data_IF_225058456038
#
_entry.id   IF_225058456038
#
_cell.length_a   1.000
_cell.length_b   1.000
_cell.length_c   1.000
_cell.angle_alpha   90.00
_cell.angle_beta   90.00
_cell.angle_gamma   90.00
#
_symmetry.space_group_name_H-M   'P 1'
#
loop_
_entity.id
_entity.type
_entity.pdbx_description
1 polymer ?
#
# COMPACT_ATOMS: atom_id res chain seq x y z
N UNK A 1 0.12 -7.24 41.94
CA UNK A 1 -0.77 -7.37 40.39
C UNK A 1 -0.55 -5.92 39.88
N UNK A 2 0.53 -5.53 39.34
CA UNK A 2 0.47 -4.63 38.12
C UNK A 2 -0.85 -4.28 36.96
N UNK A 3 -1.84 -3.93 37.20
CA UNK A 3 -2.98 -4.34 35.85
C UNK A 3 -2.60 -3.92 34.83
N UNK A 4 -2.58 -4.98 34.47
CA UNK A 4 -2.11 -5.21 32.59
C UNK A 4 -3.13 -4.19 31.74
N UNK A 5 -2.57 -2.79 31.41
CA UNK A 5 -3.36 -1.38 30.74
C UNK A 5 -3.49 -2.65 29.06
N UNK A 6 -4.74 -3.14 29.34
CA UNK A 6 -5.04 -3.21 27.50
C UNK A 6 -4.81 -1.98 27.00
N UNK A 7 -4.91 -1.91 25.75
CA UNK A 7 -5.17 -0.60 24.83
C UNK A 7 -6.36 -0.78 25.13
N UNK A 8 -6.57 0.61 25.43
CA UNK A 8 -8.45 1.12 25.85
C UNK A 8 -8.33 2.95 25.26
N UNK A 9 -7.31 3.52 25.27
CA UNK A 9 -7.22 4.57 25.13
C UNK A 9 -5.67 4.76 24.35
N UNK A 10 -5.67 6.07 23.57
CA UNK A 10 -4.63 6.55 22.80
C UNK A 10 -3.36 6.01 23.04
N UNK A 11 -2.73 7.00 24.75
CA UNK A 11 -1.86 6.93 25.06
C UNK A 11 -1.65 5.87 25.72
N UNK A 12 -2.12 4.27 25.91
CA UNK A 12 -1.57 3.14 26.14
C UNK A 12 -1.31 2.55 24.59
N UNK A 13 -2.34 2.78 23.37
CA UNK A 13 -1.98 2.46 22.25
C UNK A 13 -0.54 2.89 21.18
N UNK A 14 -0.07 4.64 21.97
CA UNK A 14 1.07 4.63 21.48
C UNK A 14 2.44 4.10 22.47
N UNK A 15 1.86 3.89 23.76
CA UNK A 15 3.08 3.24 24.77
C UNK A 15 2.99 1.34 23.81
N UNK A 16 2.18 1.04 23.73
CA UNK A 16 1.87 -0.52 22.91
C UNK A 16 2.87 0.00 21.13
N UNK A 17 2.26 0.53 20.56
CA UNK A 17 3.02 1.02 19.36
C UNK A 17 4.05 0.87 19.88
N UNK A 18 5.32 2.04 20.36
CA UNK A 18 6.49 2.07 20.94
C UNK A 18 7.09 0.62 21.32
N UNK A 19 6.32 -0.39 21.80
CA UNK A 19 7.05 -1.94 22.51
C UNK A 19 7.17 -2.53 21.16
N UNK A 20 5.92 -2.36 20.37
CA UNK A 20 6.38 -3.03 19.15
C UNK A 20 7.24 -2.76 18.00
N UNK A 21 7.52 -1.68 18.18
CA UNK A 21 8.52 -0.93 17.28
C UNK A 21 10.52 -1.65 17.78
N UNK A 22 10.85 -1.24 18.97
CA UNK A 22 11.49 -1.62 19.66
C UNK A 22 11.65 -3.06 19.53
N UNK A 23 10.74 -3.89 19.87
CA UNK A 23 10.96 -5.22 19.37
C UNK A 23 11.27 -5.82 17.85
N UNK A 24 10.28 -5.31 16.74
CA UNK A 24 10.83 -5.15 15.61
C UNK A 24 12.78 -4.95 15.24
N UNK A 25 12.76 -4.22 15.90
CA UNK A 25 14.54 -3.47 15.37
C UNK A 25 15.10 -4.15 16.42
N UNK A 26 14.91 -5.16 17.68
CA UNK A 26 16.00 -5.75 18.56
C UNK A 26 16.15 -7.59 17.10
N UNK A 27 14.72 -7.39 16.81
CA UNK A 27 14.93 -8.91 15.63
C UNK A 27 15.56 -8.50 14.61
N UNK A 28 15.57 -7.58 14.01
CA UNK A 28 16.04 -6.97 12.73
C UNK A 28 17.64 -6.42 12.56
N UNK A 29 18.25 -6.65 13.75
CA UNK A 29 19.91 -6.49 13.95
C UNK A 29 20.39 -4.92 13.48
N UNK A 30 19.23 -4.43 12.69
CA UNK A 30 19.88 -2.91 12.36
C UNK A 30 18.35 -2.23 12.30
N UNK A 31 18.52 -1.17 13.15
CA UNK A 31 17.03 -0.12 12.88
C UNK A 31 16.34 -0.12 11.72
N UNK A 32 14.84 -0.19 12.05
CA UNK A 32 13.64 0.45 11.04
C UNK A 32 14.34 1.66 10.15
N UNK A 33 15.42 1.58 10.10
CA UNK A 33 15.27 2.42 9.16
C UNK A 33 14.71 2.66 7.85
N UNK A 34 14.31 3.31 7.35
CA UNK A 34 13.68 3.78 5.84
C UNK A 34 14.52 3.27 4.83
N UNK A 35 15.78 3.29 5.34
CA UNK A 35 17.41 2.49 4.72
C UNK A 35 17.17 1.11 4.84
N UNK A 36 15.84 0.04 4.69
CA UNK A 36 15.91 -1.25 4.10
C UNK A 36 15.84 -1.28 2.64
N UNK A 37 16.70 -1.59 2.33
CA UNK A 37 17.02 -1.65 0.60
C UNK A 37 16.13 -2.72 0.88
N UNK A 38 15.17 -3.31 -0.65
CA UNK A 38 14.88 -4.73 -0.66
C UNK A 38 15.92 -5.23 -0.30
N UNK A 39 15.87 -6.72 0.10
CA UNK A 39 16.62 -7.45 0.37
C UNK A 39 17.82 -7.42 -1.03
N UNK A 40 17.62 -6.98 -2.06
CA UNK A 40 18.03 -6.71 -2.88
C UNK A 40 19.04 -5.37 -3.53
N UNK A 41 20.42 -4.77 -2.26
CA UNK A 41 20.78 -3.80 -2.63
C UNK A 41 21.08 -3.76 -3.84
N UNK A 42 21.47 -4.24 -4.78
CA UNK A 42 21.24 -3.77 -6.04
C UNK A 42 20.44 -3.12 -6.90
N UNK A 43 19.06 -3.74 -6.49
CA UNK A 43 18.14 -3.34 -7.06
C UNK A 43 17.70 -1.56 -6.83
N UNK A 44 17.89 -1.49 -5.51
CA UNK A 44 18.07 0.11 -4.83
C UNK A 44 19.22 0.76 -5.15
N UNK A 45 20.18 0.27 -5.57
CA UNK A 45 21.25 1.31 -6.17
C UNK A 45 20.92 1.51 -7.34
N UNK A 46 20.45 0.40 -8.13
CA UNK A 46 19.73 0.57 -9.83
C UNK A 46 18.70 1.70 -9.90
N UNK A 47 17.91 1.52 -8.88
CA UNK A 47 16.81 2.33 -9.14
C UNK A 47 17.14 3.78 -8.57
N UNK A 48 18.61 4.07 -7.61
CA UNK A 48 19.23 5.53 -7.49
C UNK A 48 19.63 6.15 -8.75
N UNK A 49 20.20 5.10 -9.42
CA UNK A 49 20.50 5.57 -10.70
C UNK A 49 20.00 5.80 -11.76
N UNK A 50 18.72 5.41 -11.56
CA UNK A 50 17.65 5.64 -12.61
C UNK A 50 17.43 6.89 -12.03
N UNK A 51 16.59 6.95 -11.03
CA UNK A 51 16.10 8.65 -11.11
C UNK A 51 17.94 9.75 -11.06
N UNK A 52 18.90 9.34 -10.80
CA UNK A 52 19.59 10.51 -11.18
C UNK A 52 19.48 10.72 -12.06
N UNK A 53 19.34 9.60 -13.20
CA UNK A 53 19.70 10.18 -15.02
C UNK A 53 18.13 10.48 -15.33
N UNK A 54 17.01 10.39 -14.65
CA UNK A 54 15.74 10.71 -14.97
C UNK A 54 15.12 9.65 -16.45
N UNK A 55 15.87 8.83 -16.30
CA UNK A 55 15.65 7.54 -16.54
C UNK A 55 14.02 6.88 -16.37
N UNK A 56 13.25 7.58 -17.38
CA UNK A 56 11.56 7.41 -17.36
C UNK A 56 11.40 5.60 -17.55
N UNK A 57 11.97 5.26 -18.26
CA UNK A 57 11.57 3.86 -18.99
C UNK A 57 12.26 2.86 -17.77
N UNK A 58 13.34 3.04 -16.79
CA UNK A 58 13.77 2.44 -15.81
C UNK A 58 12.50 2.43 -15.15
N UNK A 59 11.87 3.57 -14.40
CA UNK A 59 11.60 4.02 -13.61
C UNK A 59 9.52 3.58 -13.77
N UNK A 60 9.39 3.20 -14.71
CA UNK A 60 8.50 2.61 -15.43
C UNK A 60 8.17 1.25 -15.37
N UNK A 61 9.50 1.05 -15.53
CA UNK A 61 9.62 -0.81 -15.64
C UNK A 61 9.67 -1.42 -14.11
N UNK A 62 9.96 -0.11 -12.84
CA UNK A 62 10.00 -0.80 -11.47
C UNK A 62 8.50 -0.92 -11.08
N UNK A 63 7.71 0.29 -11.89
CA UNK A 63 5.73 0.86 -11.17
C UNK A 63 5.04 -0.35 -11.89
N UNK A 64 5.26 -0.97 -12.80
CA UNK A 64 4.80 -1.57 -13.77
C UNK A 64 5.26 -3.36 -13.36
N UNK A 65 6.65 -3.82 -12.63
CA UNK A 65 6.88 -4.90 -12.14
C UNK A 65 5.81 -4.66 -10.98
N UNK A 66 5.99 -3.74 -9.80
CA UNK A 66 5.03 -3.47 -8.68
C UNK A 66 3.19 -3.67 -8.80
N UNK A 67 3.20 -3.47 -9.75
CA UNK A 67 1.35 -3.94 -10.14
C UNK A 67 1.48 -5.56 -10.16
N UNK A 68 2.21 -5.89 -10.55
CA UNK A 68 2.48 -7.69 -11.32
C UNK A 68 2.13 -8.66 -10.04
N UNK A 69 2.82 -8.09 -8.95
CA UNK A 69 2.10 -8.26 -7.12
C UNK A 69 0.41 -8.30 -6.83
N UNK A 70 0.07 -7.77 -7.56
CA UNK A 70 -1.38 -7.19 -6.66
C UNK A 70 -2.48 -9.25 -7.06
N UNK A 71 -2.81 -9.27 -5.99
CA UNK A 71 -3.65 -10.23 -5.88
C UNK A 71 -3.27 -11.57 -5.92
N UNK A 72 -1.80 -11.94 -5.78
CA UNK A 72 -1.37 -13.74 -5.79
C UNK A 72 0.49 -13.11 -4.93
N UNK A 73 0.56 -14.32 -4.94
CA UNK A 73 2.04 -14.68 -4.14
C UNK A 73 2.91 -13.95 -4.85
N UNK A 74 4.03 -13.21 -4.32
CA UNK A 74 5.01 -12.30 -4.74
C UNK A 74 5.79 -13.95 -5.63
N UNK A 75 6.03 -14.97 -4.88
CA UNK A 75 6.65 -16.09 -5.79
C UNK A 75 6.00 -16.35 -7.04
N UNK A 76 4.66 -16.25 -6.99
CA UNK A 76 3.90 -16.51 -7.90
C UNK A 76 3.63 -15.04 -9.28
N UNK A 77 3.87 -14.21 -8.73
CA UNK A 77 4.03 -13.04 -9.30
C UNK A 77 5.56 -12.82 -10.55
N UNK A 78 6.56 -13.48 -9.58
CA UNK A 78 7.76 -13.68 -9.96
C UNK A 78 8.23 -14.69 -10.94
N UNK A 79 7.89 -15.93 -10.86
CA UNK A 79 7.76 -16.55 -11.57
C UNK A 79 7.07 -16.45 -13.15
N UNK A 80 5.91 -15.65 -13.09
CA UNK A 80 5.02 -15.02 -14.36
C UNK A 80 6.32 -14.30 -15.32
N UNK A 81 6.43 -13.00 -14.84
CA UNK A 81 7.52 -12.29 -15.13
C UNK A 81 8.56 -13.15 -15.63
N UNK A 82 9.43 -13.95 -15.08
CA UNK A 82 10.11 -14.69 -15.55
C UNK A 82 9.99 -15.75 -16.56
N UNK A 83 9.14 -16.11 -16.90
CA UNK A 83 8.23 -16.97 -17.49
C UNK A 83 8.06 -16.30 -19.09
N UNK A 84 7.41 -15.45 -18.49
CA UNK A 84 6.36 -14.07 -20.01
C UNK A 84 7.31 -12.74 -20.54
N UNK A 85 8.01 -12.02 -19.09
CA UNK A 85 8.36 -11.04 -19.33
C UNK A 85 7.46 -9.66 -18.95
N UNK A 86 7.70 -8.82 -18.57
CA UNK A 86 7.22 -7.63 -17.74
C UNK A 86 6.76 -6.40 -19.44
N UNK A 87 5.92 -5.40 -19.52
CA UNK A 87 5.74 -4.59 -20.43
C UNK A 87 7.17 -3.81 -20.11
N UNK A 88 7.28 -3.53 -21.61
CA UNK A 88 8.16 -2.89 -21.98
C UNK A 88 8.14 -1.36 -22.28
N UNK A 89 8.99 -0.36 -22.03
CA UNK A 89 8.49 1.05 -22.60
C UNK A 89 8.24 1.28 -23.90
N UNK A 90 9.76 1.12 -24.41
CA UNK A 90 9.73 1.22 -25.94
C UNK A 90 8.71 0.12 -26.86
N UNK A 91 8.32 -1.03 -26.47
CA UNK A 91 7.44 -1.79 -26.82
C UNK A 91 6.32 -1.33 -26.86
N UNK A 92 5.85 -0.12 -25.51
CA UNK A 92 4.38 0.37 -25.80
C UNK A 92 4.13 1.46 -26.74
N UNK A 93 5.34 2.06 -26.25
CA UNK A 93 6.10 3.21 -27.28
C UNK A 93 5.43 2.94 -28.76
N UNK A 94 5.81 2.18 -29.52
CA UNK A 94 6.00 1.58 -31.03
C UNK A 94 4.34 0.93 -31.21
N UNK A 95 4.10 0.51 -29.85
CA UNK A 95 2.50 0.01 -30.35
C UNK A 95 1.31 1.25 -30.03
N UNK A 96 1.57 1.73 -29.28
CA UNK A 96 0.70 3.69 -29.30
C UNK A 96 0.93 3.99 -30.81
N UNK A 97 1.87 4.25 -31.35
CA UNK A 97 2.43 4.40 -32.53
C UNK A 97 1.72 3.86 -33.89
N UNK A 98 1.49 2.61 -34.10
CA UNK A 98 0.85 2.02 -34.59
C UNK A 98 -0.48 1.47 -34.61
N UNK A 99 -1.16 1.68 -33.27
CA UNK A 99 -2.17 1.55 -32.80
C UNK A 99 -3.06 2.79 -33.05
N UNK A 100 -2.62 3.46 -33.05
CA UNK A 100 -3.55 5.28 -32.25
C UNK A 100 -4.83 5.17 -33.19
N UNK A 101 -4.12 5.01 -34.66
CA UNK A 101 -5.58 5.37 -35.81
C UNK A 101 -6.30 4.04 -35.77
N UNK A 102 -6.15 2.74 -35.20
CA UNK A 102 -7.41 2.00 -34.79
C UNK A 102 -8.14 2.11 -33.78
N UNK A 103 -7.71 2.73 -32.93
CA UNK A 103 -8.73 3.21 -31.57
C UNK A 103 -8.13 4.50 -30.84
N UNK A 104 -9.55 5.76 -30.92
CA UNK A 104 -9.06 6.54 -30.09
C UNK A 104 -8.69 6.62 -28.86
N UNK A 105 -8.81 5.86 -28.57
CA UNK A 105 -8.83 5.86 -26.85
C UNK A 105 -7.00 5.55 -26.50
N UNK A 106 -6.31 5.35 -27.86
CA UNK A 106 -4.97 5.16 -27.66
C UNK A 106 -3.84 6.73 -27.83
N UNK A 107 -5.09 7.59 -28.15
CA UNK A 107 -4.35 8.77 -28.35
C UNK A 107 -3.67 9.61 -27.08
N UNK A 108 -4.61 9.43 -26.23
CA UNK A 108 -3.84 10.10 -25.12
C UNK A 108 -4.27 9.31 -23.33
N UNK A 109 -3.95 10.17 -22.67
CA UNK A 109 -4.38 8.97 -21.17
C UNK A 109 -5.64 9.40 -20.59
N UNK A 110 -6.79 10.16 -20.98
CA UNK A 110 -7.82 11.17 -20.56
C UNK A 110 -9.02 10.10 -21.58
N UNK A 111 -8.13 9.93 -23.19
CA UNK A 111 -9.33 9.36 -23.67
C UNK A 111 -8.97 7.41 -23.38
N UNK A 112 -7.56 7.10 -22.72
CA UNK A 112 -8.06 5.82 -22.74
C UNK A 112 -8.53 5.25 -20.94
N UNK A 113 -8.64 6.14 -20.33
CA UNK A 113 -9.84 6.15 -18.95
C UNK A 113 -10.98 4.88 -19.34
N UNK A 114 -11.23 5.43 -20.52
CA UNK A 114 -12.75 4.70 -21.07
C UNK A 114 -12.08 3.54 -22.05
N UNK A 115 -11.35 2.47 -21.83
CA UNK A 115 -10.63 1.70 -22.74
C UNK A 115 -11.39 0.31 -21.95
N UNK A 116 -11.45 -0.06 -20.51
CA UNK A 116 -12.03 -1.09 -19.71
C UNK A 116 -11.92 -2.11 -20.73
N UNK A 117 -10.94 -2.80 -21.05
CA UNK A 117 -10.44 -4.16 -21.46
C UNK A 117 -10.10 -5.10 -20.38
N UNK A 118 -11.32 -6.06 -20.68
CA UNK A 118 -11.16 -7.54 -20.14
C UNK A 118 -11.11 -8.76 -20.85
N UNK A 119 -9.40 -8.61 -20.73
CA UNK A 119 -9.05 -10.28 -21.35
C UNK A 119 -9.94 -11.31 -21.00
N UNK A 120 -10.91 -12.04 -20.16
CA UNK A 120 -11.40 -13.07 -19.87
C UNK A 120 -12.60 -12.85 -21.08
N UNK A 121 -13.08 -12.13 -21.11
CA UNK A 121 -14.57 -11.36 -21.59
C UNK A 121 -14.43 -11.10 -23.42
N UNK A 122 -13.12 -10.88 -23.65
CA UNK A 122 -12.58 -10.65 -24.95
C UNK A 122 -13.36 -8.83 -25.38
N UNK A 123 -13.97 -8.20 -24.12
CA UNK A 123 -14.21 -7.24 -24.35
C UNK A 123 -13.50 -5.64 -24.30
N UNK A 124 -13.78 -4.43 -24.66
CA UNK A 124 -13.53 -3.20 -24.47
C UNK A 124 -14.17 -2.17 -24.97
N UNK A 125 -14.06 -0.87 -24.42
CA UNK A 125 -14.76 0.22 -24.56
C UNK A 125 -14.74 0.35 -25.66
N UNK A 126 -13.86 0.04 -26.75
CA UNK A 126 -14.05 0.04 -28.83
C UNK A 126 -13.95 -1.59 -29.40
N UNK A 127 -15.25 -2.08 -29.24
CA UNK A 127 -15.01 -3.12 -29.59
C UNK A 127 -14.53 -3.79 -31.06
N UNK A 128 -14.59 -2.84 -31.91
CA UNK A 128 -14.60 -3.00 -33.36
C UNK A 128 -13.07 -2.65 -33.91
N UNK A 129 -12.02 -2.19 -32.73
CA UNK A 129 -10.23 -2.18 -32.59
C UNK A 129 -10.00 -3.26 -31.84
N UNK A 130 -10.47 -3.99 -31.45
CA UNK A 130 -9.78 -5.20 -30.35
C UNK A 130 -9.11 -6.36 -30.92
N UNK A 131 -9.99 -6.72 -31.96
CA UNK A 131 -8.58 -7.95 -33.10
C UNK A 131 -7.23 -7.26 -33.13
N UNK A 132 -7.03 -5.96 -33.28
CA UNK A 132 -5.71 -5.28 -33.86
C UNK A 132 -5.24 -4.97 -32.48
N UNK A 133 -6.38 -4.91 -31.25
CA UNK A 133 -5.49 -3.82 -30.24
C UNK A 133 -4.29 -4.27 -29.49
N UNK A 134 -3.42 -3.52 -29.51
CA UNK A 134 -2.33 -3.79 -29.26
C UNK A 134 -2.18 -3.82 -27.20
N UNK A 135 -3.46 -3.23 -26.59
CA UNK A 135 -3.03 -3.29 -25.55
C UNK A 135 -4.02 -4.78 -25.35
N UNK A 136 -4.47 -5.42 -25.82
CA UNK A 136 -4.94 -7.00 -25.51
C UNK A 136 -3.77 -7.96 -25.68
N UNK A 137 -2.91 -7.46 -26.82
CA UNK A 137 -1.77 -8.26 -27.28
C UNK A 137 -0.55 -8.10 -26.19
N UNK A 138 -0.97 -7.29 -25.48
CA UNK A 138 0.53 -7.61 -24.35
C UNK A 138 -0.03 -8.92 -23.44
N UNK A 139 0.96 -9.93 -22.99
CA UNK A 139 1.50 -11.11 -22.80
C UNK A 139 1.36 -11.11 -21.17
N UNK A 140 0.42 -10.25 -20.72
CA UNK A 140 0.27 -10.30 -19.14
C UNK A 140 -0.83 -11.06 -18.36
N UNK A 141 -0.65 -11.25 -17.08
CA UNK A 141 -1.81 -12.27 -16.47
C UNK A 141 -3.25 -12.03 -16.49
N UNK A 142 -3.36 -10.90 -16.29
CA UNK A 142 -4.89 -10.29 -16.51
C UNK A 142 -4.96 -8.81 -17.29
N UNK A 143 -6.38 -8.86 -17.68
CA UNK A 143 -6.23 -7.88 -18.59
C UNK A 143 -6.03 -6.22 -18.07
N UNK A 144 -6.16 -6.03 -16.57
CA UNK A 144 -6.29 -5.35 -15.60
C UNK A 144 -4.82 -4.80 -15.59
N UNK A 145 -3.89 -5.48 -15.74
CA UNK A 145 -2.38 -5.11 -16.01
C UNK A 145 -2.29 -4.56 -17.26
N UNK A 146 -3.05 -5.30 -18.41
CA UNK A 146 -2.70 -5.00 -19.69
C UNK A 146 -3.14 -3.42 -19.57
N UNK A 147 -4.26 -2.55 -19.16
CA UNK A 147 -4.68 -1.60 -18.83
C UNK A 147 -3.86 -0.49 -18.19
N UNK A 148 -3.23 -1.07 -17.43
CA UNK A 148 -2.47 -0.67 -15.80
C UNK A 148 -0.94 -0.11 -16.85
N UNK A 149 -0.20 -1.04 -17.63
CA UNK A 149 1.07 -0.28 -18.14
C UNK A 149 0.99 0.26 -19.43
N UNK A 150 -0.56 0.27 -20.22
CA UNK A 150 -0.74 0.91 -21.08
C UNK A 150 -0.85 3.11 -20.24
N UNK A 151 -1.69 3.08 -19.35
CA UNK A 151 -2.45 3.76 -18.90
C UNK A 151 -1.39 4.69 -17.91
N UNK A 152 -0.13 3.91 -17.53
CA UNK A 152 1.02 4.65 -16.70
C UNK A 152 2.25 4.85 -17.83
N UNK A 153 1.95 4.26 -19.00
CA UNK A 153 3.01 5.17 -20.25
C UNK A 153 2.41 6.26 -20.65
N UNK A 154 0.88 6.42 -20.77
CA UNK A 154 0.11 7.25 -20.87
C UNK A 154 0.14 8.70 -20.01
N UNK A 155 -0.21 8.12 -19.22
CA UNK A 155 0.04 9.53 -18.30
C UNK A 155 1.35 10.05 -17.80
N UNK A 156 2.43 9.19 -17.67
CA UNK A 156 3.98 9.74 -17.41
C UNK A 156 4.27 10.32 -19.06
N UNK A 157 3.79 10.30 -20.36
CA UNK A 157 3.83 11.49 -21.84
C UNK A 157 3.00 11.94 -21.56
N UNK A 158 1.72 11.95 -20.91
CA UNK A 158 0.53 13.43 -21.33
C UNK A 158 0.77 14.25 -20.26
N UNK A 159 1.17 13.57 -18.56
CA UNK A 159 0.56 14.54 -17.48
C UNK A 159 2.44 14.72 -16.91
N UNK A 160 2.94 13.65 -17.33
CA UNK A 160 4.30 14.12 -16.67
C UNK A 160 5.18 14.52 -17.55
N UNK A 161 5.24 14.76 -19.27
CA UNK A 161 5.72 15.45 -19.61
C UNK A 161 6.83 14.13 -20.53
N UNK A 162 6.73 13.18 -20.12
CA UNK A 162 7.55 12.32 -20.14
C UNK A 162 8.96 12.02 -19.38
N UNK A 163 8.56 12.55 -18.16
CA UNK A 163 9.92 13.09 -17.07
C UNK A 163 9.52 12.80 -15.92
N UNK A 164 9.19 11.43 -15.44
CA UNK A 164 8.62 11.39 -13.91
C UNK A 164 9.62 11.87 -12.78
N UNK A 165 10.62 12.30 -12.95
CA UNK A 165 11.40 12.68 -11.46
C UNK A 165 11.21 13.99 -11.88
N UNK A 166 11.22 14.89 -13.00
CA UNK A 166 11.05 16.35 -13.27
C UNK A 166 9.90 16.47 -12.93
N UNK A 167 8.46 15.96 -12.59
CA UNK A 167 7.51 16.08 -12.31
C UNK A 167 7.50 15.85 -11.10
N UNK A 168 7.69 14.96 -10.37
CA UNK A 168 7.88 14.71 -9.09
C UNK A 168 8.60 16.03 -8.21
N UNK A 169 10.03 16.54 -8.69
CA UNK A 169 10.51 17.40 -8.42
C UNK A 169 9.45 19.23 -8.14
N UNK A 170 8.98 19.30 -9.35
CA UNK A 170 7.75 20.07 -9.56
C UNK A 170 6.47 19.78 -8.25
N UNK A 171 6.24 19.21 -8.41
CA UNK A 171 5.23 19.12 -7.12
C UNK A 171 6.06 18.97 -6.24
N UNK A 172 6.51 18.99 -5.99
CA UNK A 172 7.00 18.92 -4.71
C UNK A 172 7.55 20.68 -4.39
N UNK A 173 8.30 21.32 -5.18
CA UNK A 173 8.73 22.68 -5.23
C UNK A 173 7.35 23.26 -5.22
N UNK A 174 6.32 23.25 -5.92
CA UNK A 174 5.11 23.78 -5.87
C UNK A 174 4.74 23.74 -4.19
N UNK A 175 4.84 22.84 -3.68
CA UNK A 175 4.17 22.64 -2.02
C UNK A 175 5.31 23.16 -1.36
N UNK A 176 6.12 23.80 -1.48
CA UNK A 176 7.30 24.30 -0.14
C UNK A 176 6.83 25.33 0.37
N UNK A 177 6.35 26.33 -0.11
CA UNK A 177 5.74 27.69 0.67
C UNK A 177 4.89 26.80 1.69
N UNK A 178 4.04 26.07 1.04
CA UNK A 178 2.49 25.42 2.07
C UNK A 178 2.46 25.25 3.92
N UNK A 179 1.35 25.16 4.71
CA UNK A 179 1.81 25.19 5.85
C UNK A 179 2.18 23.74 5.92
N UNK A 180 1.84 22.53 5.63
CA UNK A 180 2.08 21.09 5.23
C UNK A 180 2.53 21.05 3.91
N UNK A 181 3.60 21.21 3.69
CA UNK A 181 4.46 21.19 2.49
C UNK A 181 3.93 19.16 2.17
N UNK A 182 4.70 18.28 2.92
CA UNK A 182 5.02 17.12 3.17
C UNK A 182 3.60 16.38 2.71
N UNK A 183 2.53 16.69 3.42
CA UNK A 183 1.22 16.26 3.26
C UNK A 183 0.44 16.65 1.65
N UNK A 184 0.66 18.12 1.19
CA UNK A 184 0.26 18.42 0.17
C UNK A 184 1.32 17.50 -1.34
N UNK A 185 2.41 17.40 -0.99
CA UNK A 185 3.11 16.67 -1.90
C UNK A 185 2.60 15.41 -1.92
N UNK A 186 2.75 14.59 -0.96
CA UNK A 186 2.40 13.06 -0.55
C UNK A 186 0.62 12.80 -1.57
N UNK A 187 -0.43 13.79 -1.29
CA UNK A 187 -1.24 13.58 -1.83
C UNK A 187 -1.56 13.47 -3.12
N UNK A 188 -1.04 14.67 -3.88
CA UNK A 188 -0.64 15.19 -5.14
C UNK A 188 0.02 13.99 -5.60
N UNK A 189 1.16 13.51 -5.62
CA UNK A 189 1.71 12.29 -6.23
C UNK A 189 0.89 10.95 -5.89
N UNK A 190 -0.47 10.83 -4.49
CA UNK A 190 -0.34 9.20 -4.45
C UNK A 190 -1.49 9.80 -5.72
N UNK A 191 -2.33 10.87 -5.43
CA UNK A 191 -3.25 11.35 -6.44
C UNK A 191 -2.99 11.03 -8.11
N UNK A 192 -2.28 11.46 -8.38
CA UNK A 192 -1.28 10.52 -9.86
C UNK A 192 -1.34 9.43 -10.36
N UNK A 193 -0.88 8.73 -9.50
CA UNK A 193 -0.62 7.03 -9.41
C UNK A 193 -1.95 6.33 -9.59
N UNK A 194 -2.57 7.06 -8.60
CA UNK A 194 -4.24 6.21 -8.52
C UNK A 194 -4.89 6.73 -9.27
N UNK A 195 -4.60 7.58 -10.33
CA UNK A 195 -5.30 7.72 -12.00
C UNK A 195 -5.23 6.82 -13.10
N UNK A 196 -3.95 5.97 -12.73
CA UNK A 196 -3.49 4.79 -13.60
C UNK A 196 -4.74 4.16 -12.92
N UNK A 197 -5.34 3.29 -14.38
CA UNK A 197 -6.73 2.66 -14.13
C UNK A 197 -6.05 1.08 -13.55
N UNK A 198 -7.08 0.71 -12.00
CA UNK A 198 -6.53 -0.36 -11.29
C UNK A 198 -5.53 -0.22 -10.59
N UNK A 199 -5.11 0.93 -10.01
CA UNK A 199 -4.11 1.29 -9.11
C UNK A 199 -4.85 1.48 -8.07
N UNK A 200 -4.32 0.90 -6.64
CA UNK A 200 -4.85 1.02 -5.51
C UNK A 200 -4.52 2.37 -4.89
N UNK A 201 -4.52 3.14 -3.36
CA UNK A 201 -4.00 4.03 -3.06
C UNK A 201 -2.92 3.02 -2.11
N UNK A 202 -3.18 1.88 -1.52
CA UNK A 202 -2.18 1.46 -0.72
C UNK A 202 -0.79 0.93 -1.91
N UNK A 203 -0.81 0.48 -3.05
CA UNK A 203 -0.54 0.59 -4.12
C UNK A 203 0.52 1.52 -4.76
N UNK A 204 0.06 2.97 -4.71
CA UNK A 204 0.49 4.14 -4.70
C UNK A 204 1.08 4.48 -4.34
N UNK A 205 1.12 4.54 -2.41
CA UNK A 205 1.83 4.67 -1.72
C UNK A 205 3.18 3.65 -1.57
N UNK A 206 2.88 2.24 -1.32
CA UNK A 206 3.83 1.73 -1.26
C UNK A 206 5.22 1.88 -2.60
N UNK A 207 4.89 1.95 -3.71
CA UNK A 207 5.45 2.04 -4.93
C UNK A 207 5.94 3.47 -4.63
N UNK A 208 5.20 4.67 -4.46
CA UNK A 208 5.90 6.32 -4.31
C UNK A 208 7.10 6.20 -3.32
N UNK A 209 6.57 5.54 -2.21
CA UNK A 209 7.31 5.33 -0.91
C UNK A 209 9.11 4.22 -1.31
N UNK A 210 8.76 3.80 -1.78
CA UNK A 210 10.38 2.82 -2.42
C UNK A 210 11.26 3.90 -3.59
N UNK A 211 10.21 4.06 -4.11
CA UNK A 211 11.01 4.94 -5.70
C UNK A 211 11.48 6.22 -5.11
N UNK A 212 10.81 7.01 -3.55
CA UNK A 212 11.43 8.20 -3.30
C UNK A 212 12.29 8.04 -2.18
N UNK A 213 12.28 6.52 -1.91
CA UNK A 213 13.47 6.72 -0.67
C UNK A 213 14.35 6.36 -0.67
N UNK A 214 14.14 5.56 -2.40
CA UNK A 214 15.85 5.51 -2.94
C UNK A 214 17.23 6.81 -3.72
N UNK A 215 16.56 7.68 -3.09
CA UNK A 215 17.00 9.14 -3.70
C UNK A 215 18.28 9.00 -2.69
N UNK A 216 19.36 9.91 -3.14
CA UNK A 216 20.43 10.31 -2.29
C UNK A 216 19.86 11.44 -1.27
N UNK A 217 20.91 11.41 -0.22
CA UNK A 217 20.52 12.23 1.09
C UNK A 217 20.39 13.97 0.83
N UNK A 218 20.02 14.33 -0.67
CA UNK A 218 20.72 15.79 -0.93
C UNK A 218 19.07 15.83 -1.20
N UNK A 219 18.62 14.90 -1.68
CA UNK A 219 16.55 14.72 -1.79
C UNK A 219 15.96 15.33 -0.55
N UNK A 220 16.38 15.35 0.60
CA UNK A 220 15.48 15.89 2.11
C UNK A 220 14.01 15.97 1.71
N UNK A 221 13.35 16.52 0.86
CA UNK A 221 11.92 16.41 0.59
C UNK A 221 11.04 15.58 0.15
N UNK A 222 11.88 14.85 -0.89
CA UNK A 222 11.31 13.35 -1.38
C UNK A 222 11.43 12.37 -0.24
N UNK A 223 12.44 12.30 0.60
CA UNK A 223 12.40 11.21 1.47
C UNK A 223 11.44 11.50 2.71
N UNK A 224 11.09 12.88 3.02
CA UNK A 224 10.48 13.05 4.40
C UNK A 224 8.99 12.75 3.28
N UNK A 225 8.41 13.27 2.27
CA UNK A 225 6.91 12.85 1.73
C UNK A 225 7.28 11.15 2.05
N UNK A 226 8.05 10.65 1.08
CA UNK A 226 7.99 8.60 1.12
C UNK A 226 8.36 8.53 2.86
N UNK A 227 8.73 9.12 4.04
CA UNK A 227 8.70 8.70 5.06
C UNK A 227 6.81 8.82 5.29
N UNK A 228 6.32 9.40 4.96
CA UNK A 228 4.84 9.94 5.14
C UNK A 228 4.04 8.97 4.20
N UNK A 229 4.29 8.37 3.66
CA UNK A 229 3.41 7.35 2.84
C UNK A 229 3.17 6.19 3.68
N UNK A 230 2.32 5.46 3.81
CA UNK A 230 1.03 4.67 4.42
C UNK A 230 0.55 3.51 4.17
N UNK A 231 1.10 2.19 3.81
CA UNK A 231 0.10 1.42 2.81
C UNK A 231 -0.30 0.11 3.66
N UNK A 232 -1.69 0.63 4.30
CA UNK A 232 -2.65 -0.09 4.71
C UNK A 232 -3.19 -1.53 3.97
N UNK A 233 -2.62 -2.48 4.32
CA UNK A 233 -2.98 -3.89 3.73
C UNK A 233 -3.91 -4.80 4.95
N UNK A 234 -4.35 -6.03 4.94
CA UNK A 234 -5.32 -6.61 5.43
C UNK A 234 -4.36 -6.94 6.15
N UNK A 235 -2.99 -7.15 6.81
CA UNK A 235 -2.09 -7.41 7.64
C UNK A 235 -2.08 -6.61 8.65
N UNK A 236 -2.03 -5.15 8.16
CA UNK A 236 -1.42 -4.39 9.42
C UNK A 236 -3.08 -3.43 9.57
N UNK A 237 -3.67 -3.40 8.48
CA UNK A 237 -5.53 -3.35 9.45
C UNK A 237 -6.10 -4.47 10.41
N UNK A 238 -5.97 -5.22 10.35
CA UNK A 238 -6.41 -6.76 11.06
C UNK A 238 -5.44 -6.18 12.42
N UNK A 239 -3.87 -6.07 12.41
CA UNK A 239 -3.36 -6.08 13.60
C UNK A 239 -3.68 -4.49 14.80
N UNK A 240 -3.86 -3.72 13.92
CA UNK A 240 -4.64 -2.28 14.45
C UNK A 240 -6.28 -2.60 15.23
N UNK A 241 -6.79 -3.75 14.44
CA UNK A 241 -7.79 -4.34 15.05
C UNK A 241 -8.08 -4.85 16.13
N UNK A 242 -7.26 -5.99 16.10
CA UNK A 242 -7.01 -6.82 17.11
C UNK A 242 -5.98 -6.66 18.64
N UNK A 243 -5.22 -5.34 18.10
CA UNK A 243 -4.66 -5.15 19.17
C UNK A 243 -5.69 -3.99 20.45
N UNK A 244 -6.74 -3.75 19.40
CA UNK A 244 -7.82 -2.87 20.10
C UNK A 244 -7.27 -0.85 19.86
N UNK A 245 -6.20 -0.88 18.92
CA UNK A 245 -6.00 0.43 18.85
C UNK A 245 -6.80 0.96 17.73
N UNK A 246 -7.59 0.52 16.60
CA UNK A 246 -8.90 1.04 16.48
C UNK A 246 -9.69 1.40 17.36
N UNK A 247 -10.23 0.89 18.36
CA UNK A 247 -10.81 0.92 19.28
C UNK A 247 -11.22 2.61 20.07
N UNK A 248 -9.12 1.78 20.51
CA UNK A 248 -8.79 3.29 21.26
C UNK A 248 -9.41 4.74 20.68
N UNK A 249 -9.16 4.81 18.97
CA UNK A 249 -9.17 6.01 18.32
C UNK A 249 -10.20 6.35 17.99
N UNK A 250 -11.56 5.67 18.64
CA UNK A 250 -12.73 5.44 17.85
C UNK A 250 -12.91 5.17 16.41
N UNK A 251 -12.27 4.53 15.97
CA UNK A 251 -11.54 4.43 14.29
C UNK A 251 -12.28 3.02 13.88
N UNK A 252 -13.13 2.50 14.57
CA UNK A 252 -13.51 1.08 14.32
C UNK A 252 -14.08 0.89 13.10
N UNK A 253 -13.61 -0.03 11.80
CA UNK A 253 -14.31 -0.25 10.63
C UNK A 253 -13.62 -1.47 9.71
N UNK A 254 -14.41 -1.91 8.85
CA UNK A 254 -14.06 -3.11 8.13
C UNK A 254 -12.86 -2.67 7.27
N UNK A 255 -11.69 -3.34 6.90
CA UNK A 255 -11.06 -3.29 6.14
C UNK A 255 -11.70 -2.91 4.70
N UNK A 256 -10.88 -1.89 4.23
CA UNK A 256 -11.25 -1.47 2.69
C UNK A 256 -10.95 -0.03 2.64
N UNK A 257 -11.55 0.64 1.56
CA UNK A 257 -11.81 1.98 1.19
C UNK A 257 -11.49 3.46 2.81
N UNK A 258 -12.43 2.72 3.58
CA UNK A 258 -12.05 3.22 4.60
C UNK A 258 -10.63 3.62 5.71
N UNK A 259 -10.25 2.84 5.18
CA UNK A 259 -8.66 2.63 5.94
C UNK A 259 -7.79 3.31 5.19
N UNK A 260 -8.29 4.41 4.38
CA UNK A 260 -7.76 5.96 3.86
C UNK A 260 -8.37 6.86 4.08
N UNK A 261 -10.03 6.87 4.89
CA UNK A 261 -10.82 7.09 5.23
C UNK A 261 -10.47 9.12 6.32
N UNK A 262 -11.39 9.84 6.76
CA UNK A 262 -10.99 10.67 7.81
C UNK A 262 -11.09 10.06 8.98
N UNK A 263 -11.27 8.90 9.40
CA UNK A 263 -10.82 8.38 10.63
C UNK A 263 -10.44 6.66 10.54
N UNK A 264 -9.94 6.73 8.89
CA UNK A 264 -9.39 5.61 9.17
C UNK A 264 -8.06 5.09 9.43
N UNK A 265 -7.18 3.55 8.98
CA UNK A 265 -6.14 2.94 9.74
C UNK A 265 -5.33 4.29 8.97
N UNK A 266 -4.94 4.90 7.73
CA UNK A 266 -3.52 5.72 7.56
C UNK A 266 -3.52 7.05 8.76
N UNK A 267 -4.37 7.61 8.93
CA UNK A 267 -4.33 8.78 10.13
C UNK A 267 -4.08 8.16 11.58
N UNK A 268 -4.36 6.82 11.55
CA UNK A 268 -4.28 6.27 13.23
C UNK A 268 -2.72 6.32 13.13
N UNK A 269 -2.34 5.25 11.67
CA UNK A 269 -0.72 5.07 12.30
C UNK A 269 0.28 6.35 11.79
N UNK A 270 -0.51 7.37 11.62
CA UNK A 270 0.55 8.87 11.53
C UNK A 270 0.10 9.50 12.54
N UNK A 271 -0.71 9.69 13.52
CA UNK A 271 -0.85 10.10 14.61
C UNK A 271 -0.15 9.59 15.93
N UNK A 272 0.20 7.94 15.33
CA UNK A 272 0.45 6.85 16.88
C UNK A 272 2.14 7.10 16.45
N UNK A 273 2.40 7.48 14.99
CA UNK A 273 3.82 7.84 14.83
C UNK A 273 4.15 8.78 15.30
N UNK A 274 3.67 10.06 15.53
CA UNK A 274 4.34 11.41 16.06
C UNK A 274 4.19 11.13 17.37
N UNK A 275 2.99 10.57 18.12
CA UNK A 275 3.21 9.67 20.00
C UNK A 275 4.36 9.05 19.94
N UNK A 276 4.53 8.19 19.11
CA UNK A 276 5.73 7.21 19.64
C UNK A 276 7.15 8.28 19.32
N UNK A 277 7.05 8.78 18.76
CA UNK A 277 8.07 10.04 18.48
C UNK A 277 8.22 10.72 19.94
N UNK A 278 7.49 11.15 20.42
CA UNK A 278 7.42 12.02 21.73
C UNK A 278 7.47 10.92 22.85
N UNK A 279 7.32 9.34 22.62
CA UNK A 279 7.88 8.64 23.37
C UNK A 279 9.01 8.31 23.27
N UNK A 280 9.48 8.03 22.68
CA UNK A 280 11.30 7.51 22.58
C UNK A 280 12.27 9.12 22.14
N UNK A 281 11.49 10.02 21.97
CA UNK A 281 12.34 11.53 21.67
C UNK A 281 13.38 11.39 20.66
N UNK A 282 12.78 10.62 19.39
CA UNK A 282 13.38 10.36 18.14
C UNK A 282 12.62 10.61 17.07
N UNK A 283 12.68 10.85 15.96
CA UNK A 283 11.07 11.02 15.13
C UNK A 283 11.02 9.82 14.56
N UNK A 284 9.83 9.05 14.31
CA UNK A 284 9.48 7.74 14.52
C UNK A 284 8.67 8.34 12.94
N UNK A 285 8.39 7.79 11.86
CA UNK A 285 8.12 7.77 10.30
C UNK A 285 6.77 7.61 10.73
N UNK A 286 5.74 7.75 10.27
CA UNK A 286 4.50 6.96 9.70
C UNK A 286 4.49 5.77 9.19
N UNK A 287 5.63 5.79 7.99
CA UNK A 287 6.50 4.87 6.95
C UNK A 287 6.61 3.63 8.22
N UNK A 288 7.75 4.09 9.11
CA UNK A 288 8.52 3.18 10.00
C UNK A 288 7.82 2.08 10.65
N UNK A 289 6.26 2.91 11.50
CA UNK A 289 5.59 2.36 12.27
C UNK A 289 4.55 1.36 11.26
N UNK A 290 4.23 1.31 10.37
CA UNK A 290 3.80 0.66 9.54
C UNK A 290 4.17 -0.45 9.09
N UNK A 291 5.42 -0.45 8.27
CA UNK A 291 6.72 -1.33 8.10
C UNK A 291 7.02 -2.05 9.37
N UNK A 292 6.82 -2.21 10.77
CA UNK A 292 6.99 -2.70 11.51
C UNK A 292 6.19 -3.22 12.30
N UNK A 293 4.47 -2.72 11.70
CA UNK A 293 3.41 -3.48 12.01
C UNK A 293 3.27 -4.77 11.13
N UNK A 294 3.57 -4.21 9.64
CA UNK A 294 3.68 -5.22 8.12
C UNK A 294 4.83 -6.84 9.09
N UNK A 295 5.81 -6.03 9.69
CA UNK A 295 6.71 -6.99 9.92
C UNK A 295 6.56 -7.99 11.09
N UNK A 296 5.51 -7.57 11.68
CA UNK A 296 5.71 -7.94 12.93
C UNK A 296 4.32 -9.13 12.68
N UNK A 297 3.58 -8.87 11.75
CA UNK A 297 2.69 -9.76 10.95
C UNK A 297 3.03 -11.14 9.76
N UNK A 298 3.62 -10.40 8.95
CA UNK A 298 4.03 -11.04 7.73
C UNK A 298 4.93 -12.26 8.14
N UNK A 299 4.00 -13.56 7.17
CA UNK A 299 4.56 -15.06 7.39
C UNK A 299 6.06 -14.96 6.90
N UNK A 300 6.64 -14.33 6.22
CA UNK A 300 8.27 -14.41 5.72
C UNK A 300 9.04 -13.66 6.72
N UNK A 301 8.69 -12.79 8.13
CA UNK A 301 9.15 -11.88 8.91
C UNK A 301 9.03 -12.79 10.09
N UNK A 302 8.30 -11.93 11.15
CA UNK A 302 7.87 -12.65 12.40
C UNK A 302 6.87 -13.54 12.67
N UNK A 303 6.27 -13.05 11.68
CA UNK A 303 5.02 -14.16 11.74
C UNK A 303 3.89 -14.25 12.87
N UNK A 304 3.99 -13.31 13.57
CA UNK A 304 3.16 -13.35 14.77
C UNK A 304 1.62 -13.35 14.95
N UNK A 305 1.21 -11.99 14.28
CA UNK A 305 -0.17 -11.31 14.44
C UNK A 305 -0.70 -11.92 12.76
N UNK A 306 -0.78 -13.13 12.56
CA UNK A 306 -1.56 -13.03 11.38
C UNK A 306 -2.73 -14.18 11.55
N UNK A 307 -3.59 -14.80 10.42
CA UNK A 307 -4.72 -15.87 10.53
C UNK A 307 -4.19 -16.81 10.33
N UNK A 308 -2.91 -17.11 9.89
CA UNK A 308 -2.39 -18.51 10.18
C UNK A 308 -1.84 -18.85 11.58
N UNK A 309 -1.82 -18.02 12.15
CA UNK A 309 -1.67 -18.18 13.65
C UNK A 309 -2.68 -18.08 14.60
N UNK A 310 -3.52 -17.28 14.41
CA UNK A 310 -4.74 -16.55 15.05
C UNK A 310 -5.91 -17.30 14.62
N UNK A 311 -6.86 -18.17 15.23
CA UNK A 311 -8.54 -18.14 15.51
C UNK A 311 -8.99 -16.69 15.12
N UNK A 312 -9.83 -16.16 14.29
CA UNK A 312 -10.67 -15.18 14.45
C UNK A 312 -11.76 -14.64 14.68
N UNK A 313 -12.13 -16.13 15.14
CA UNK A 313 -13.60 -16.32 15.51
C UNK A 313 -13.75 -15.97 17.04
N UNK A 314 -12.44 -15.41 17.97
CA UNK A 314 -12.32 -15.38 19.32
C UNK A 314 -11.39 -14.99 19.76
N UNK A 315 -11.21 -14.52 20.76
CA UNK A 315 -9.73 -13.87 21.16
C UNK A 315 -9.17 -14.40 21.03
N UNK A 316 -7.69 -13.70 21.01
CA UNK A 316 -6.60 -14.60 20.48
C UNK A 316 -5.83 -15.26 21.80
N UNK A 317 -5.52 -16.39 21.24
CA UNK A 317 -4.69 -17.74 22.08
C UNK A 317 -3.34 -17.43 22.18
N UNK A 318 -2.35 -17.04 21.26
CA UNK A 318 -1.26 -16.58 20.77
C UNK A 318 -0.31 -16.03 22.80
N UNK A 319 -0.45 -16.95 23.89
CA UNK A 319 -0.26 -16.24 25.09
C UNK A 319 1.65 -16.34 25.07
N UNK A 320 1.84 -16.77 24.01
CA UNK A 320 3.51 -16.52 24.21
C UNK A 320 3.99 -15.00 23.10
N UNK A 321 2.77 -14.43 22.97
CA UNK A 321 3.38 -13.23 21.96
C UNK A 321 3.80 -12.33 23.02
N UNK A 322 4.80 -11.43 22.52
CA UNK A 322 5.97 -10.60 23.13
C UNK A 322 4.91 -9.36 23.65
N UNK A 323 3.76 -9.23 23.02
CA UNK A 323 2.99 -7.65 23.25
C UNK A 323 1.84 -8.69 23.55
N UNK A 324 1.24 -9.31 24.28
CA UNK A 324 0.03 -9.91 24.77
C UNK A 324 -0.17 -9.09 25.80
N UNK A 325 0.69 -8.66 26.68
CA UNK A 325 -0.25 -8.13 28.38
C UNK A 325 -0.52 -6.67 27.67
N UNK A 326 -0.16 -5.81 26.83
CA UNK A 326 -0.77 -4.57 26.41
C UNK A 326 -2.14 -4.61 24.91
N UNK A 327 -1.93 -6.14 24.30
CA UNK A 327 -2.76 -6.14 23.35
C UNK A 327 -4.45 -6.56 23.81
N UNK A 328 -5.55 -5.54 23.12
CA UNK A 328 -6.90 -6.38 23.63
C UNK A 328 -7.44 -7.48 23.15
N UNK A 329 -6.58 -8.10 22.50
CA UNK A 329 -7.11 -9.40 21.88
C UNK A 329 -8.68 -9.70 21.20
N UNK A 330 -8.85 -8.58 20.51
CA UNK A 330 -10.33 -8.41 19.82
C UNK A 330 -10.34 -9.40 18.76
N UNK A 331 -11.27 -9.97 18.38
CA UNK A 331 -11.66 -10.93 17.59
C UNK A 331 -12.25 -10.17 15.90
N UNK A 332 -11.45 -10.50 15.19
CA UNK A 332 -12.18 -10.39 13.94
C UNK A 332 -13.66 -10.32 13.56
N UNK A 333 -13.81 -11.90 14.02
CA UNK A 333 -15.36 -12.28 13.55
C UNK A 333 -16.09 -12.64 14.96
N UNK A 334 -16.53 -11.80 15.42
CA UNK A 334 -16.52 -11.98 16.62
C UNK A 334 -18.63 -12.65 16.44
N UNK A 335 -18.98 -14.00 17.22
CA UNK A 335 -20.09 -14.47 16.97
C UNK A 335 -20.81 -13.40 16.68
N UNK A 336 -21.85 -13.62 15.87
CA UNK A 336 -23.07 -12.72 16.46
C UNK A 336 -24.25 -13.27 17.35
N UNK A 337 -24.21 -12.35 17.98
CA UNK A 337 -25.03 -12.46 19.21
C UNK A 337 -26.25 -13.17 18.89
N UNK A 338 -26.43 -14.12 19.57
CA UNK A 338 -27.59 -15.16 19.36
C UNK A 338 -28.85 -14.29 19.86
N UNK A 339 -29.53 -14.30 19.08
CA UNK A 339 -31.25 -13.83 18.80
C UNK A 339 -31.22 -14.52 19.98
N UNK A 340 -31.56 -13.59 21.32
CA UNK A 340 -32.10 -14.31 22.59
C UNK A 340 -33.24 -15.05 21.90
N UNK A 341 -33.03 -15.93 22.60
CA UNK A 341 -34.56 -17.11 22.07
C UNK A 341 -35.72 -16.82 23.47
N UNK A 342 -37.03 -15.86 22.78
CA UNK A 342 -37.71 -15.69 23.57
C UNK A 342 -38.70 -17.28 23.91
N UNK A 343 -38.12 -17.64 25.35
CA UNK A 343 -38.78 -18.91 25.41
C UNK A 343 -40.13 -18.41 25.89
N UNK A 344 -40.63 -18.25 25.22
CA UNK A 344 -42.68 -17.95 25.15
C UNK A 344 -43.37 -19.02 26.04
N UNK A 345 -43.05 -19.13 27.19
CA UNK A 345 -44.01 -20.03 28.37
C UNK A 345 -44.77 -19.37 29.14
N UNK A 346 -45.41 -18.56 27.99
CA UNK A 346 -46.43 -17.72 28.84
C UNK A 346 -47.41 -19.43 28.67
N UNK A 347 -47.94 -20.00 29.88
CA UNK A 347 -48.90 -20.75 30.33
C UNK A 347 -49.68 -20.34 31.57
N UNK A 348 -50.67 -19.97 31.45
CA UNK A 348 -51.30 -19.50 32.56
C UNK A 348 -51.67 -20.53 33.41
N UNK A 349 -51.58 -20.83 34.91
CA UNK A 349 -52.43 -21.73 35.81
C UNK A 349 -53.92 -21.80 35.83
N UNK A 350 -54.56 -22.93 34.97
CA UNK A 350 -55.74 -23.43 35.98
C UNK A 350 -55.40 -23.64 37.08
#
# INVERSE_FOLDING_TARGET
>A
MKGSLMVTTVDEAAGFAARLLSLVEAASGHGLVLDEPSSDAEADEDLRRAIDAHDTAALYAVLVAGFSYQGITDATAQRFMEEHGTADWPAIARSLEQGRDLCPKLQGFETFVGCRYQKARKTCGNPAALPACPVAALPLRKGILNEQAFSLYLLIRDRCGGDLVAFIDQVLAVSECEPDPTTISREALIALLVAVRGVSRKLASMMLAWIMAATSDDRRHWRAVAASMVAVDSLVHNHLHRTGILSAYGAAHAYGTRCFGLSGCELVIRDLAARVSAIEGSIVSPRRLEHAVWRFCASRELARCNGRRINDDGACQLTDCPLWDGCGHVPLHPPRPQEASHDDTGNPAI
#
